data_IF_718697728443
#
_entry.id   IF_718697728443
#
_cell.length_a   1.000
_cell.length_b   1.000
_cell.length_c   1.000
_cell.angle_alpha   90.00
_cell.angle_beta   90.00
_cell.angle_gamma   90.00
#
_symmetry.space_group_name_H-M   'P 1'
#
loop_
_entity.id
_entity.type
_entity.pdbx_description
1 polymer ?
#
# COMPACT_ATOMS: atom_id res chain seq x y z
N UNK A 1 2.94 -4.03 -22.55
CA UNK A 1 2.79 -2.97 -23.46
C UNK A 1 3.10 -4.00 -24.79
N UNK A 2 4.34 -4.11 -25.04
CA UNK A 2 4.75 -5.03 -26.40
C UNK A 2 3.54 -6.08 -27.21
N UNK A 3 3.15 -6.86 -26.19
CA UNK A 3 2.24 -7.66 -26.23
C UNK A 3 0.55 -6.88 -26.91
N UNK A 4 0.62 -5.43 -26.69
CA UNK A 4 -0.87 -5.08 -27.42
C UNK A 4 -1.73 -4.82 -26.32
N UNK A 5 -1.12 -5.13 -24.77
CA UNK A 5 -2.32 -5.73 -23.67
C UNK A 5 -3.00 -3.56 -22.99
N UNK A 6 -1.70 -3.07 -22.61
CA UNK A 6 -1.83 -1.75 -21.90
C UNK A 6 -1.59 -0.88 -23.03
N UNK A 7 -1.93 0.25 -22.63
CA UNK A 7 -1.66 1.72 -24.01
C UNK A 7 -1.29 2.62 -21.79
N UNK A 8 -1.92 2.07 -21.27
CA UNK A 8 -2.08 2.94 -19.55
C UNK A 8 -1.25 2.62 -18.76
N UNK A 9 -0.49 2.80 -17.61
CA UNK A 9 0.03 2.70 -16.42
C UNK A 9 -0.19 3.57 -15.16
N UNK A 10 -1.05 3.29 -14.60
CA UNK A 10 -1.28 4.06 -13.13
C UNK A 10 -1.01 3.18 -11.78
N UNK A 11 0.52 4.53 -11.45
CA UNK A 11 0.79 3.83 -10.46
C UNK A 11 0.83 4.38 -9.30
N UNK A 12 0.58 3.84 -8.15
CA UNK A 12 0.26 4.93 -6.63
C UNK A 12 1.42 4.05 -5.67
N UNK A 13 2.78 4.99 -5.26
CA UNK A 13 3.20 4.54 -4.25
C UNK A 13 3.54 5.61 -2.83
N UNK A 14 3.91 5.37 -1.86
CA UNK A 14 4.00 6.72 -0.93
C UNK A 14 4.29 7.65 -1.43
N UNK A 15 4.27 8.84 -0.46
CA UNK A 15 4.88 10.07 -0.74
C UNK A 15 6.03 10.56 -1.00
N UNK A 16 7.07 9.81 0.05
CA UNK A 16 8.60 9.64 -0.53
C UNK A 16 9.35 8.85 -1.48
N UNK A 17 8.46 8.26 -2.15
CA UNK A 17 8.72 6.64 -3.04
C UNK A 17 8.32 7.38 -4.37
N UNK A 18 6.85 7.77 -4.78
CA UNK A 18 6.58 7.77 -5.90
C UNK A 18 7.43 8.81 -6.73
N UNK A 19 8.32 9.71 -6.30
CA UNK A 19 9.70 10.63 -7.40
C UNK A 19 10.64 9.42 -7.90
N UNK A 20 10.63 8.53 -7.02
CA UNK A 20 11.51 7.26 -7.61
C UNK A 20 11.38 6.76 -9.11
N UNK A 21 10.05 6.58 -8.75
CA UNK A 21 9.40 5.63 -9.89
C UNK A 21 9.22 6.84 -11.37
N UNK A 22 9.20 8.16 -10.67
CA UNK A 22 9.36 8.84 -11.81
C UNK A 22 10.69 9.05 -12.56
N UNK A 23 11.29 9.54 -11.72
CA UNK A 23 12.60 10.05 -11.91
C UNK A 23 13.66 8.95 -12.46
N UNK A 24 13.95 7.53 -11.57
CA UNK A 24 14.60 6.44 -11.97
C UNK A 24 14.04 5.21 -11.98
N UNK A 25 13.03 4.77 -11.74
CA UNK A 25 12.56 3.39 -12.11
C UNK A 25 12.19 2.88 -13.69
N UNK A 26 11.05 3.91 -13.59
CA UNK A 26 10.81 4.55 -15.39
C UNK A 26 11.48 4.34 -16.16
N UNK A 27 12.53 5.44 -16.11
CA UNK A 27 13.60 5.55 -16.97
C UNK A 27 14.72 4.66 -17.36
N UNK A 28 14.80 4.05 -16.26
CA UNK A 28 16.02 2.60 -16.61
C UNK A 28 15.48 1.40 -16.51
N UNK A 29 14.72 1.43 -16.35
CA UNK A 29 13.50 0.12 -16.73
C UNK A 29 13.31 -0.01 -18.12
N UNK A 30 12.27 1.00 -18.59
CA UNK A 30 11.52 1.19 -19.79
C UNK A 30 12.23 0.90 -20.95
N UNK A 31 11.47 -0.50 -21.79
CA UNK A 31 12.76 -0.37 -23.39
C UNK A 31 12.18 0.88 -24.12
N UNK A 32 14.07 1.20 -24.44
CA UNK A 32 14.24 2.24 -25.31
C UNK A 32 13.25 2.60 -26.57
N UNK A 33 12.64 1.56 -27.08
CA UNK A 33 11.50 1.49 -27.84
C UNK A 33 10.19 2.28 -28.04
N UNK A 34 9.76 2.26 -26.73
CA UNK A 34 8.44 2.75 -26.36
C UNK A 34 8.38 4.65 -26.02
N UNK A 35 7.82 5.18 -26.47
CA UNK A 35 7.57 6.50 -26.30
C UNK A 35 6.65 6.93 -25.60
N UNK A 36 7.24 6.96 -23.98
CA UNK A 36 6.02 7.17 -22.54
C UNK A 36 6.21 8.98 -22.58
N UNK A 37 4.46 9.39 -22.22
CA UNK A 37 3.89 10.22 -21.81
C UNK A 37 3.77 9.63 -20.42
N UNK A 38 4.63 10.31 -19.41
CA UNK A 38 4.87 10.32 -17.86
C UNK A 38 4.48 11.88 -17.27
N UNK A 39 3.42 11.43 -16.58
CA UNK A 39 3.07 12.70 -15.59
C UNK A 39 2.74 12.32 -13.77
N UNK A 40 3.90 13.03 -13.16
CA UNK A 40 3.58 13.01 -11.86
C UNK A 40 2.59 13.82 -11.39
N UNK A 41 1.51 13.69 -10.31
CA UNK A 41 0.31 14.26 -9.85
C UNK A 41 0.74 14.66 -8.91
N UNK A 42 0.35 16.16 -8.75
CA UNK A 42 0.72 16.94 -7.71
C UNK A 42 -0.94 17.27 -7.14
N UNK A 43 -1.01 18.27 -5.89
CA UNK A 43 -2.30 18.48 -5.65
C UNK A 43 -2.16 20.25 -5.98
N UNK A 44 -1.16 20.51 -7.19
CA UNK A 44 -1.00 22.03 -7.58
C UNK A 44 -2.06 22.17 -8.30
N UNK A 45 -2.56 23.62 -8.58
CA UNK A 45 -3.94 24.12 -9.61
C UNK A 45 -3.45 24.85 -10.39
N UNK A 46 -2.22 25.39 -10.70
CA UNK A 46 -1.40 25.84 -11.95
C UNK A 46 -1.83 25.62 -13.17
N UNK A 47 -2.26 26.68 -14.28
CA UNK A 47 -2.67 26.61 -15.85
C UNK A 47 -1.43 25.87 -16.51
N UNK A 48 -0.02 25.47 -16.18
CA UNK A 48 1.19 24.43 -16.86
C UNK A 48 0.55 23.24 -16.15
N UNK A 49 0.09 22.74 -14.51
CA UNK A 49 0.05 21.73 -14.41
C UNK A 49 -1.05 20.90 -14.97
N UNK A 50 -1.76 21.57 -15.10
CA UNK A 50 -3.71 21.46 -16.16
C UNK A 50 -3.13 21.12 -17.46
N UNK A 51 -2.15 21.74 -18.20
CA UNK A 51 -1.95 21.31 -19.56
C UNK A 51 -1.31 19.72 -19.38
N UNK A 52 -0.33 19.63 -18.64
CA UNK A 52 0.94 18.86 -17.76
C UNK A 52 -0.33 17.15 -18.01
N UNK A 53 -1.45 17.30 -17.33
CA UNK A 53 -2.60 16.33 -16.89
C UNK A 53 -3.22 16.16 -18.21
N UNK A 54 -3.63 16.96 -18.77
CA UNK A 54 -4.32 17.01 -20.44
C UNK A 54 -3.66 16.34 -21.60
N UNK A 55 -1.91 16.24 -21.50
CA UNK A 55 -1.13 15.61 -22.23
C UNK A 55 -1.33 14.13 -22.00
N UNK A 56 -2.03 13.81 -20.70
CA UNK A 56 -2.01 12.14 -21.01
C UNK A 56 -3.21 11.91 -21.98
N UNK A 57 -4.12 12.51 -22.45
CA UNK A 57 -4.97 12.01 -23.51
C UNK A 57 -4.63 12.49 -24.37
N UNK A 58 -4.05 13.26 -24.90
CA UNK A 58 -3.15 13.26 -26.18
C UNK A 58 -2.89 12.00 -27.13
N UNK A 59 -2.48 11.88 -28.34
CA UNK A 59 -2.26 10.99 -29.23
C UNK A 59 -0.55 10.86 -29.66
N UNK A 60 0.36 10.12 -29.75
CA UNK A 60 1.44 10.09 -30.27
C UNK A 60 2.21 9.61 -29.54
N UNK A 61 1.83 9.02 -28.33
CA UNK A 61 2.52 7.87 -27.24
C UNK A 61 2.28 6.95 -27.42
N UNK A 62 3.25 5.93 -27.16
CA UNK A 62 3.58 4.89 -27.41
C UNK A 62 1.97 4.30 -25.17
N UNK A 63 2.75 4.77 -24.45
CA UNK A 63 2.44 4.41 -23.20
C UNK A 63 2.36 5.71 -22.31
N UNK A 64 0.94 5.59 -22.07
CA UNK A 64 0.82 6.83 -20.90
C UNK A 64 0.68 6.42 -19.65
N UNK A 65 1.46 6.67 -18.86
CA UNK A 65 1.57 6.60 -17.36
C UNK A 65 1.54 7.65 -16.31
N UNK A 66 0.21 7.65 -15.26
CA UNK A 66 0.41 8.55 -14.24
C UNK A 66 0.92 7.94 -12.87
N UNK A 67 1.55 8.60 -12.08
CA UNK A 67 2.18 8.38 -11.09
C UNK A 67 1.65 9.15 -9.74
N UNK A 68 0.98 8.53 -9.00
CA UNK A 68 0.11 9.20 -8.08
C UNK A 68 0.89 8.55 -6.91
N UNK A 69 0.77 9.69 -5.32
CA UNK A 69 0.93 9.21 -3.93
C UNK A 69 -0.45 8.50 -3.53
N UNK A 70 -0.20 7.90 -2.50
CA UNK A 70 -1.09 6.96 -2.13
C UNK A 70 -2.82 8.21 -1.64
N UNK A 71 -2.13 9.22 -0.85
CA UNK A 71 -3.03 10.18 -0.08
C UNK A 71 -3.93 10.57 -1.10
N UNK A 72 -3.24 11.17 -2.19
CA UNK A 72 -4.25 11.85 -3.54
C UNK A 72 -4.95 11.27 -3.03
N UNK A 73 -5.70 9.92 -3.52
CA UNK A 73 -6.80 9.11 -3.69
C UNK A 73 -7.73 9.17 -2.30
N UNK A 74 -7.26 9.71 -1.35
CA UNK A 74 -8.02 10.07 -0.28
C UNK A 74 -9.05 11.11 -0.53
N UNK A 75 -8.72 12.10 -1.53
CA UNK A 75 -9.14 13.18 -2.04
C UNK A 75 -10.19 12.72 -3.34
N UNK A 76 -10.71 14.05 -3.44
CA UNK A 76 -12.46 13.77 -4.43
C UNK A 76 -11.41 14.15 -5.59
N UNK A 77 -10.62 15.10 -6.18
CA UNK A 77 -9.79 15.17 -6.95
C UNK A 77 -9.11 14.66 -7.79
N UNK A 78 -7.97 13.87 -6.34
CA UNK A 78 -7.70 12.83 -7.14
C UNK A 78 -8.21 11.54 -7.26
N UNK A 79 -9.30 11.15 -6.63
CA UNK A 79 -9.60 9.69 -7.50
C UNK A 79 -10.44 9.98 -8.62
N UNK A 80 -11.21 11.21 -8.80
CA UNK A 80 -11.92 11.46 -10.13
C UNK A 80 -11.27 11.55 -11.15
N UNK A 81 -9.61 12.16 -11.28
CA UNK A 81 -8.76 12.02 -12.03
C UNK A 81 -8.07 10.93 -12.17
N UNK A 82 -8.13 10.13 -11.38
CA UNK A 82 -7.66 8.56 -11.63
C UNK A 82 -8.14 7.47 -12.21
N UNK A 83 -9.65 7.73 -11.76
CA UNK A 83 -10.84 7.00 -12.56
C UNK A 83 -10.94 7.91 -13.95
N UNK A 84 -10.93 9.21 -14.39
CA UNK A 84 -10.73 9.46 -15.99
C UNK A 84 -10.09 8.92 -16.59
N UNK A 85 -8.23 8.46 -16.25
CA UNK A 85 -7.55 7.96 -16.33
C UNK A 85 -7.31 6.60 -17.09
N UNK A 86 -7.78 5.98 -15.75
CA UNK A 86 -8.36 4.14 -16.03
C UNK A 86 -9.43 4.07 -16.93
N UNK A 87 -10.32 4.78 -17.19
CA UNK A 87 -11.31 4.71 -18.08
C UNK A 87 -10.55 4.88 -19.90
N UNK A 88 -9.72 6.02 -19.69
CA UNK A 88 -9.53 6.49 -21.34
C UNK A 88 -8.33 5.40 -21.61
N UNK A 89 -7.81 4.85 -20.33
CA UNK A 89 -6.98 3.93 -21.07
C UNK A 89 -7.29 2.58 -20.57
N UNK A 90 -6.48 1.65 -21.87
CA UNK A 90 -6.43 -0.27 -21.14
C UNK A 90 -5.39 -0.44 -20.24
N UNK A 91 -5.62 0.31 -18.85
CA UNK A 91 -4.29 0.84 -18.19
C UNK A 91 -4.09 -1.05 -17.28
N UNK A 92 -3.05 -0.76 -16.78
CA UNK A 92 -2.36 -1.18 -15.68
C UNK A 92 -2.45 -0.67 -13.83
N UNK A 93 -3.01 -0.89 -12.99
CA UNK A 93 -3.01 -0.43 -12.09
C UNK A 93 -1.97 -0.42 -11.19
N UNK A 94 -0.86 -0.41 -10.35
CA UNK A 94 0.01 -0.56 -9.75
C UNK A 94 0.24 -0.22 -8.49
N UNK A 95 0.55 -0.84 -7.26
CA UNK A 95 0.46 -0.53 -6.32
C UNK A 95 1.87 -0.64 -5.53
N UNK A 96 2.63 0.24 -5.47
CA UNK A 96 3.97 -0.29 -4.58
C UNK A 96 4.15 0.51 -2.79
N UNK A 97 4.36 -0.54 -2.72
CA UNK A 97 3.94 -0.44 -0.81
C UNK A 97 2.57 -0.61 -0.32
N UNK A 98 2.01 -2.22 -0.62
CA UNK A 98 0.61 -2.25 -0.97
C UNK A 98 -0.05 -2.55 0.73
N UNK A 99 0.71 -2.34 1.70
CA UNK A 99 0.75 -2.04 3.05
C UNK A 99 0.37 -1.04 3.14
N UNK A 100 0.47 0.18 2.71
CA UNK A 100 -0.51 0.85 2.64
C UNK A 100 -1.94 0.96 2.63
N UNK A 101 -2.57 -0.33 1.71
CA UNK A 101 -4.43 -0.23 1.65
C UNK A 101 -4.71 -1.39 2.84
N UNK A 102 -3.96 -2.16 3.72
CA UNK A 102 -4.23 -3.23 4.47
C UNK A 102 -5.22 -3.06 5.09
N UNK A 103 -5.82 -1.68 5.87
CA UNK A 103 -6.72 -1.32 6.72
C UNK A 103 -8.13 -1.13 5.89
N UNK A 104 -9.46 -2.42 5.64
CA UNK A 104 -10.60 -2.39 4.75
C UNK A 104 -11.52 -0.90 5.11
N UNK A 105 -11.78 -0.52 6.39
CA UNK A 105 -11.84 0.56 6.85
C UNK A 105 -11.35 2.20 6.04
N UNK A 106 -10.44 2.04 5.57
CA UNK A 106 -9.62 3.40 5.55
C UNK A 106 -10.14 4.00 4.21
N UNK A 107 -10.52 5.37 3.89
CA UNK A 107 -11.36 6.06 2.90
C UNK A 107 -10.35 5.45 1.52
N UNK A 108 -8.95 5.94 1.83
CA UNK A 108 -8.38 5.54 0.98
C UNK A 108 -8.13 4.12 0.24
N UNK A 109 -7.95 2.73 1.06
CA UNK A 109 -8.75 1.52 0.74
C UNK A 109 -9.46 1.52 0.01
N UNK A 110 -10.58 1.85 0.15
CA UNK A 110 -12.13 1.86 -0.02
C UNK A 110 -12.00 2.70 -1.36
N UNK A 111 -11.38 3.87 -1.32
CA UNK A 111 -11.29 4.35 -2.98
C UNK A 111 -9.97 3.84 -3.80
N UNK A 112 -9.20 2.98 -3.59
CA UNK A 112 -7.84 2.35 -4.24
C UNK A 112 -8.66 0.55 -4.34
N UNK A 113 -9.72 -0.23 -3.95
CA UNK A 113 -10.25 -1.16 -4.44
C UNK A 113 -11.32 -0.78 -5.84
N UNK A 114 -12.23 0.62 -5.36
CA UNK A 114 -12.95 0.72 -6.25
C UNK A 114 -12.63 1.31 -7.68
N UNK A 115 -11.51 2.04 -7.64
CA UNK A 115 -10.82 2.38 -8.71
C UNK A 115 -9.98 1.28 -9.21
N UNK A 116 -9.51 -0.02 -8.46
CA UNK A 116 -9.42 -1.39 -9.38
C UNK A 116 -10.19 -1.80 -10.49
N UNK A 117 -11.37 -1.96 -9.76
CA UNK A 117 -12.73 -2.17 -10.69
C UNK A 117 -12.89 -1.50 -12.23
N UNK A 118 -11.49 -0.67 -12.58
CA UNK A 118 -11.54 0.12 -13.80
C UNK A 118 -10.43 -0.14 -14.63
N UNK A 119 -9.55 -0.89 -13.57
CA UNK A 119 -8.25 -1.19 -14.08
C UNK A 119 -8.45 -2.45 -14.86
N UNK A 120 -7.42 -2.65 -16.16
CA UNK A 120 -7.59 -3.56 -16.79
C UNK A 120 -6.67 -5.08 -16.08
N UNK A 121 -5.72 -4.51 -15.67
CA UNK A 121 -4.37 -5.41 -15.12
C UNK A 121 -4.24 -4.97 -13.58
N UNK A 122 -4.29 -5.58 -12.67
CA UNK A 122 -3.85 -5.05 -11.15
C UNK A 122 -2.82 -5.72 -10.93
N UNK A 123 -2.18 -5.09 -10.11
CA UNK A 123 -0.53 -5.59 -9.50
C UNK A 123 -0.10 -5.07 -7.99
N UNK A 124 0.28 -5.80 -7.23
CA UNK A 124 0.85 -5.11 -6.09
C UNK A 124 2.12 -5.09 -5.23
N UNK A 125 2.75 -4.42 -4.87
CA UNK A 125 4.45 -4.43 -4.75
C UNK A 125 4.57 -4.19 -3.26
N UNK A 126 5.24 -5.14 -2.26
CA UNK A 126 5.70 -5.02 -0.94
C UNK A 126 6.59 -5.87 -0.83
N UNK A 127 7.48 -5.44 -0.15
CA UNK A 127 8.63 -6.20 1.20
C UNK A 127 7.96 -6.76 1.90
N UNK A 128 7.19 -6.70 3.15
CA UNK A 128 6.22 -7.32 3.55
C UNK A 128 4.66 -7.14 3.61
N UNK A 129 3.56 -8.35 2.69
CA UNK A 129 2.76 -7.74 2.95
C UNK A 129 1.98 -8.18 4.07
N UNK A 130 2.09 -8.84 5.44
CA UNK A 130 1.65 -8.95 6.79
C UNK A 130 2.74 -8.16 7.47
N UNK A 131 2.69 -6.75 8.21
CA UNK A 131 2.93 -6.20 9.13
C UNK A 131 2.52 -6.16 10.78
N UNK A 132 1.60 -6.96 10.98
CA UNK A 132 1.13 -6.95 12.23
C UNK A 132 0.06 -8.13 12.35
N UNK A 133 -1.20 -8.47 11.34
CA UNK A 133 -1.69 -9.85 11.37
C UNK A 133 -1.90 -10.93 10.05
N UNK A 134 -1.76 -11.71 9.77
CA UNK A 134 -2.77 -12.03 8.20
C UNK A 134 -3.79 -11.51 7.79
N UNK A 135 -4.36 -11.03 8.77
CA UNK A 135 -5.54 -9.89 8.35
C UNK A 135 -5.43 -8.76 7.39
N UNK A 136 -4.04 -8.45 7.20
CA UNK A 136 -3.68 -7.21 6.56
C UNK A 136 -3.51 -7.56 5.36
N UNK A 137 -3.85 -9.41 5.19
CA UNK A 137 -3.59 -9.29 3.40
C UNK A 137 -5.04 -9.05 2.59
N UNK A 138 -6.12 -8.93 3.23
CA UNK A 138 -7.55 -8.90 3.12
C UNK A 138 -7.75 -7.96 1.79
N UNK A 139 -7.22 -6.78 2.35
CA UNK A 139 -7.44 -5.44 1.47
C UNK A 139 -6.75 -5.50 0.05
N UNK A 140 -5.69 -5.94 0.31
CA UNK A 140 -4.47 -6.32 -0.53
C UNK A 140 -4.56 -7.40 -1.70
N UNK A 141 -5.32 -8.27 -1.37
CA UNK A 141 -5.77 -9.06 -2.19
C UNK A 141 -6.88 -8.96 -2.82
N UNK A 142 -7.55 -8.05 -2.06
CA UNK A 142 -9.23 -8.15 -2.69
C UNK A 142 -9.02 -6.59 -3.68
N UNK A 143 -8.36 -5.99 -3.62
CA UNK A 143 -7.84 -4.98 -4.60
C UNK A 143 -7.23 -5.78 -6.09
N UNK A 144 -6.44 -7.19 -6.12
CA UNK A 144 -6.14 -8.33 -6.86
C UNK A 144 -7.66 -8.34 -7.89
N UNK A 145 -8.09 -8.92 -6.81
CA UNK A 145 -9.71 -9.67 -7.56
C UNK A 145 -10.26 -10.15 -6.43
N UNK A 146 -11.55 -9.92 -5.95
CA UNK A 146 -12.37 -10.46 -4.70
C UNK A 146 -12.73 -11.78 -4.61
N UNK A 147 -12.24 -12.71 -5.41
CA UNK A 147 -12.37 -13.94 -5.45
C UNK A 147 -11.18 -14.55 -4.97
N UNK A 148 -9.86 -13.93 -4.78
CA UNK A 148 -8.84 -14.44 -4.62
C UNK A 148 -8.56 -15.39 -3.40
N UNK A 149 -9.27 -14.75 -2.61
CA UNK A 149 -9.07 -15.55 -0.96
C UNK A 149 -9.86 -16.65 -0.43
N UNK A 150 -10.93 -16.84 -1.35
CA UNK A 150 -12.27 -16.96 -1.42
C UNK A 150 -13.45 -17.35 -0.13
N UNK A 151 -13.24 -15.31 0.33
CA UNK A 151 -14.10 -14.64 1.20
C UNK A 151 -14.33 -13.98 1.05
N UNK A 152 -16.13 -13.84 0.54
CA UNK A 152 -16.87 -12.89 -0.04
C UNK A 152 -16.79 -11.12 1.19
N UNK A 153 -16.36 -11.28 2.29
CA UNK A 153 -15.96 -9.91 3.12
C UNK A 153 -15.18 -10.06 3.93
N UNK A 154 -14.15 -9.13 4.63
CA UNK A 154 -13.34 -9.30 5.42
C UNK A 154 -14.20 -9.52 6.87
N UNK A 155 -15.24 -9.90 7.16
CA UNK A 155 -15.51 -10.60 8.64
C UNK A 155 -15.68 -12.10 8.13
N UNK A 156 -16.06 -12.59 6.95
CA UNK A 156 -15.91 -14.17 6.06
C UNK A 156 -14.39 -14.22 6.54
N UNK A 157 -13.41 -13.51 6.29
CA UNK A 157 -11.69 -13.67 6.39
C UNK A 157 -11.35 -13.91 7.70
N UNK A 158 -11.82 -12.82 8.13
CA UNK A 158 -11.60 -12.55 9.65
C UNK A 158 -12.02 -14.18 10.81
N UNK A 159 -13.18 -14.62 10.15
CA UNK A 159 -13.75 -15.49 11.06
C UNK A 159 -13.11 -16.84 10.61
N UNK A 160 -12.59 -16.75 9.34
CA UNK A 160 -11.53 -17.94 9.43
C UNK A 160 -10.38 -18.60 9.68
N UNK A 161 -9.77 -17.04 9.68
CA UNK A 161 -8.14 -17.37 9.90
C UNK A 161 -7.67 -16.99 11.10
N UNK A 162 -8.72 -16.54 12.14
CA UNK A 162 -8.83 -15.14 13.41
C UNK A 162 -9.82 -15.89 14.52
N UNK A 163 -9.25 -16.63 15.62
CA UNK A 163 -10.11 -16.91 16.82
C UNK A 163 -10.43 -15.56 17.92
N UNK A 164 -11.83 -15.58 17.57
CA UNK A 164 -12.03 -14.19 18.56
C UNK A 164 -12.82 -14.66 19.34
N UNK A 165 -12.22 -13.37 20.50
CA UNK A 165 -12.26 -13.73 22.76
C UNK A 165 -12.93 -12.32 22.75
N UNK A 166 -14.03 -12.31 23.69
CA UNK A 166 -14.42 -11.43 24.11
C UNK A 166 -13.77 -10.64 25.26
N UNK A 167 -13.77 -9.91 25.35
CA UNK A 167 -13.19 -9.49 26.50
C UNK A 167 -14.25 -7.98 26.92
N UNK A 168 -14.52 -7.84 28.16
CA UNK A 168 -14.91 -7.01 29.06
C UNK A 168 -14.07 -5.77 29.31
N UNK A 169 -13.94 -4.44 29.22
CA UNK A 169 -13.75 -3.42 29.57
C UNK A 169 -14.86 -2.23 30.15
N UNK A 170 -14.53 -2.39 31.27
CA UNK A 170 -15.76 -0.98 31.81
C UNK A 170 -17.08 -1.30 31.43
N UNK A 171 -17.96 -2.18 31.10
CA UNK A 171 -18.65 -2.65 31.02
C UNK A 171 -19.35 -2.82 29.09
N UNK A 172 -18.27 -2.40 28.46
CA UNK A 172 -17.96 -2.58 27.19
C UNK A 172 -17.59 -4.02 26.39
N UNK A 173 -18.37 -5.14 25.73
CA UNK A 173 -18.46 -6.09 25.31
C UNK A 173 -17.03 -5.80 23.89
N UNK A 174 -16.20 -6.09 23.97
CA UNK A 174 -14.93 -6.13 22.50
C UNK A 174 -14.18 -7.35 21.87
N UNK A 175 -14.63 -7.50 20.71
CA UNK A 175 -14.01 -9.00 20.10
C UNK A 175 -12.53 -8.43 20.18
N UNK A 176 -11.56 -8.93 20.51
CA UNK A 176 -10.10 -9.08 20.08
C UNK A 176 -9.85 -10.19 19.35
N UNK A 177 -8.82 -10.27 18.94
CA UNK A 177 -8.00 -11.17 18.06
C UNK A 177 -7.52 -12.57 19.42
N UNK A 178 -7.30 -13.49 19.33
CA UNK A 178 -6.89 -14.29 20.12
C UNK A 178 -5.43 -15.29 20.08
N UNK A 179 -6.09 -15.63 18.85
CA UNK A 179 -5.11 -16.36 17.72
C UNK A 179 -5.32 -16.63 16.79
N UNK A 180 -4.37 -17.05 15.95
CA UNK A 180 -4.62 -17.39 14.18
C UNK A 180 -5.08 -18.88 13.85
N UNK A 181 -5.33 -19.20 12.94
CA UNK A 181 -5.62 -20.21 12.47
C UNK A 181 -5.90 -20.79 10.83
N UNK A 182 -5.48 -21.75 10.66
CA UNK A 182 -5.48 -22.18 8.97
C UNK A 182 -4.86 -21.32 8.19
N UNK A 183 -3.31 -21.09 8.74
CA UNK A 183 -2.26 -20.19 8.21
C UNK A 183 -1.78 -20.97 7.45
N UNK A 184 -1.36 -22.60 7.31
CA UNK A 184 -1.11 -23.17 5.85
C UNK A 184 -1.62 -22.95 4.50
N UNK A 185 -3.33 -23.18 4.70
CA UNK A 185 -4.01 -23.33 3.62
C UNK A 185 -4.49 -21.85 3.14
N UNK A 186 -4.07 -21.03 4.05
CA UNK A 186 -3.93 -19.35 3.64
C UNK A 186 -2.72 -19.34 2.73
N UNK A 187 -1.34 -19.92 3.11
CA UNK A 187 -0.31 -19.66 2.37
C UNK A 187 -0.06 -20.26 1.12
N UNK A 188 -1.37 -21.60 0.81
CA UNK A 188 -1.23 -22.42 -0.41
C UNK A 188 -1.87 -21.74 -1.26
N UNK A 189 -3.04 -20.43 -0.53
CA UNK A 189 -4.22 -19.93 -1.83
C UNK A 189 -2.62 -18.55 -2.13
N UNK A 190 -2.57 -17.76 -1.39
CA UNK A 190 -1.47 -16.80 -1.64
C UNK A 190 -0.18 -17.96 -3.12
N UNK A 191 0.05 -18.66 -2.73
CA UNK A 191 1.31 -18.98 -3.78
C UNK A 191 0.70 -19.73 -4.93
N UNK A 192 -0.45 -19.38 -5.26
CA UNK A 192 -1.22 -19.92 -6.53
C UNK A 192 -0.97 -18.07 -7.51
N UNK A 193 -0.74 -17.10 -6.69
CA UNK A 193 -0.83 -15.94 -7.72
C UNK A 193 -0.01 -14.82 -6.58
N UNK A 194 0.63 -15.28 -6.15
CA UNK A 194 1.76 -14.15 -5.77
C UNK A 194 3.40 -14.75 -6.10
N UNK A 195 4.45 -13.89 -5.98
CA UNK A 195 5.98 -14.28 -6.21
C UNK A 195 6.33 -13.54 -5.34
N UNK A 196 7.33 -14.37 -4.64
CA UNK A 196 8.30 -13.78 -3.19
C UNK A 196 9.73 -14.47 -4.01
N UNK A 197 10.56 -12.95 -4.05
CA UNK A 197 12.06 -13.11 -3.81
C UNK A 197 12.75 -12.70 -2.46
N UNK A 198 13.39 -13.64 -1.98
CA UNK A 198 14.50 -13.06 -1.08
C UNK A 198 16.15 -12.46 -1.77
N UNK A 199 16.45 -11.68 -0.64
CA UNK A 199 16.97 -11.23 -1.15
C UNK A 199 18.99 -12.02 -0.95
N UNK A 200 19.04 -12.78 -0.33
CA UNK A 200 20.10 -13.73 -0.32
C UNK A 200 19.91 -15.12 -1.56
N UNK A 201 18.75 -14.76 -2.06
CA UNK A 201 18.30 -16.01 -3.50
C UNK A 201 18.81 -14.70 -4.84
N UNK A 202 18.92 -13.85 -4.63
CA UNK A 202 19.24 -12.72 -5.93
C UNK A 202 20.28 -12.18 -5.63
N UNK A 203 21.50 -11.76 -4.43
CA UNK A 203 22.51 -10.98 -3.89
C UNK A 203 23.05 -11.73 -3.08
N UNK A 204 24.51 -11.31 -3.77
CA UNK A 204 25.47 -11.77 -3.08
C UNK A 204 26.01 -10.76 -1.79
N UNK A 205 25.53 -10.54 -0.98
CA UNK A 205 25.64 -9.62 0.00
C UNK A 205 26.35 -10.17 1.51
N UNK A 206 27.56 -9.53 2.24
CA UNK A 206 27.71 -9.84 3.36
C UNK A 206 26.87 -10.01 4.09
N UNK A 207 27.67 -10.94 5.25
CA UNK A 207 26.25 -11.42 6.68
C UNK A 207 25.87 -9.97 7.30
N UNK A 208 24.36 -9.89 7.93
CA UNK A 208 24.29 -8.83 8.72
C UNK A 208 25.07 -8.62 10.01
N UNK A 209 25.39 -7.38 9.70
CA UNK A 209 26.60 -6.90 11.07
C UNK A 209 25.69 -6.43 12.08
N UNK A 210 24.95 -6.40 13.52
CA UNK A 210 24.23 -6.34 14.26
C UNK A 210 25.25 -5.49 15.10
N UNK A 211 25.31 -3.93 15.63
CA UNK A 211 26.08 -2.63 16.03
C UNK A 211 25.20 -2.42 17.33
N UNK A 212 24.83 -2.82 18.86
CA UNK A 212 24.80 -1.99 19.51
C UNK A 212 25.83 -0.28 20.24
N UNK A 213 24.71 0.28 20.03
CA UNK A 213 25.17 1.43 20.18
C UNK A 213 24.66 2.47 21.54
N UNK A 214 25.20 2.59 22.41
CA UNK A 214 25.04 3.14 23.48
C UNK A 214 25.20 4.34 23.57
N UNK A 215 23.75 5.37 23.80
CA UNK A 215 23.64 6.61 24.02
C UNK A 215 23.19 7.45 25.24
N UNK A 216 24.22 7.43 25.42
CA UNK A 216 23.83 8.58 27.22
C UNK A 216 22.86 10.20 26.36
N UNK A 217 21.37 10.12 27.15
CA UNK A 217 20.71 10.93 27.18
C UNK A 217 21.23 12.42 27.74
N UNK A 218 21.07 13.66 27.63
CA UNK A 218 21.61 14.65 28.33
C UNK A 218 20.81 14.91 28.98
N UNK A 219 20.44 16.09 30.29
CA UNK A 219 20.37 15.83 31.69
C UNK A 219 18.77 16.31 31.68
N UNK A 220 18.83 16.77 30.35
CA UNK A 220 17.32 17.56 30.20
C UNK A 220 16.09 16.58 29.68
N UNK A 221 17.17 15.77 28.52
CA UNK A 221 16.29 14.47 28.09
C UNK A 221 16.11 13.35 29.37
N UNK A 222 17.01 13.50 30.06
CA UNK A 222 16.71 12.18 31.41
C UNK A 222 15.44 12.82 32.31
N UNK A 223 15.63 14.63 32.40
CA UNK A 223 14.44 14.71 33.71
C UNK A 223 13.31 14.93 32.76
N UNK A 224 13.19 14.71 31.25
CA UNK A 224 11.69 15.02 30.57
C UNK A 224 11.28 13.70 30.63
N UNK A 225 11.85 12.57 30.12
CA UNK A 225 11.50 11.37 30.42
C UNK A 225 11.21 11.03 31.88
N UNK A 226 12.02 10.98 32.81
CA UNK A 226 11.20 10.22 34.08
C UNK A 226 9.95 11.22 34.52
N UNK A 227 9.62 12.70 33.93
CA UNK A 227 8.70 13.33 34.47
C UNK A 227 7.50 12.74 33.47
N UNK A 228 8.09 12.44 32.62
CA UNK A 228 7.07 11.33 31.49
C UNK A 228 6.39 10.06 32.30
N UNK A 229 7.48 9.46 32.51
CA UNK A 229 7.33 7.94 33.39
C UNK A 229 6.18 8.00 34.33
N UNK A 230 6.64 9.31 35.20
CA UNK A 230 5.92 9.33 36.82
C UNK A 230 4.62 10.12 36.59
N UNK A 231 4.36 10.35 35.47
CA UNK A 231 3.29 10.79 35.35
C UNK A 231 2.37 9.89 34.28
N UNK A 232 2.68 9.07 33.51
CA UNK A 232 2.46 7.47 33.04
C UNK A 232 1.30 6.76 33.94
N UNK A 233 2.79 6.45 34.74
CA UNK A 233 2.42 5.43 36.08
C UNK A 233 1.35 5.96 36.87
N UNK A 234 1.18 7.64 37.22
CA UNK A 234 0.60 7.99 38.41
C UNK A 234 -1.31 7.39 37.58
N UNK A 235 -1.28 8.22 36.11
CA UNK A 235 -2.51 7.98 35.20
C UNK A 235 -2.89 6.23 34.89
N UNK A 236 -2.10 5.13 35.08
CA UNK A 236 -2.49 4.37 35.19
C UNK A 236 -2.75 3.77 36.76
N UNK A 237 -2.27 4.53 38.03
CA UNK A 237 -2.89 3.82 39.42
C UNK A 237 -4.18 4.62 39.55
N UNK A 238 -4.06 5.46 39.04
CA UNK A 238 -5.66 6.22 39.11
C UNK A 238 -6.70 5.53 38.39
N UNK A 239 -6.28 4.79 37.52
CA UNK A 239 -7.52 3.96 36.96
C UNK A 239 -7.79 2.53 37.73
N UNK A 240 -7.20 2.12 38.37
CA UNK A 240 -7.26 1.08 38.79
C UNK A 240 -8.06 1.47 40.15
#
# INVERSE_FOLDING_TARGET
YDKGKINGALIIAPKGVYNNWYAQEIPNHLASHINPKMVLWTASTSKTKDKEYQSLFETGYDLHILIMNVEALSTDKGRLFAGKFLRAHRALMAIDESTTIKTPTAKRTKAIVALGKEAHYKRILTGSPVTKSPLDLFSQCNFLHEDLLECTSYYSFRNRYAVMKNHNFGGRRVQLVHSYQRLDELADILKGFSYRVLKEDCLDLPDKVYIKREVELSKEQKEAYATMKSAALASLKGKM
#
